data_IF_088094014854
#
_entry.id   IF_088094014854
#
_cell.length_a   1.000
_cell.length_b   1.000
_cell.length_c   1.000
_cell.angle_alpha   90.00
_cell.angle_beta   90.00
_cell.angle_gamma   90.00
#
_symmetry.space_group_name_H-M   'P 1'
#
loop_
_entity.id
_entity.type
_entity.pdbx_description
1 polymer ?
#
# COMPACT_ATOMS: atom_id res chain seq x y z
N UNK A 1 10.90 16.51 -8.72
CA UNK A 1 11.39 15.37 -8.81
C UNK A 1 10.55 14.30 -8.09
N UNK A 2 9.68 13.34 -8.39
CA UNK A 2 8.79 12.46 -8.07
C UNK A 2 8.28 12.72 -6.49
N UNK A 3 7.99 12.78 -5.40
CA UNK A 3 8.11 12.21 -4.67
C UNK A 3 7.98 10.30 -4.14
N UNK A 4 8.63 9.61 -3.46
CA UNK A 4 8.42 8.04 -3.15
C UNK A 4 7.41 7.99 -1.77
N UNK A 5 6.73 7.20 -1.87
CA UNK A 5 6.13 6.24 -0.74
C UNK A 5 6.72 5.13 -0.47
N UNK A 6 7.20 4.89 0.94
CA UNK A 6 7.53 3.67 1.23
C UNK A 6 6.25 2.96 2.27
N UNK A 7 5.58 1.57 1.55
CA UNK A 7 4.51 1.33 2.06
C UNK A 7 5.15 -0.31 2.97
N UNK A 8 4.55 -0.19 4.01
CA UNK A 8 4.66 -1.25 4.85
C UNK A 8 3.16 -1.88 5.35
N UNK A 9 3.35 -3.66 5.17
CA UNK A 9 2.11 -3.80 5.70
C UNK A 9 2.26 -3.58 7.19
N UNK A 10 1.35 -3.82 7.78
CA UNK A 10 1.52 -3.38 9.42
C UNK A 10 0.18 -4.58 9.83
N UNK A 11 -0.83 -4.95 9.08
CA UNK A 11 -1.75 -5.98 9.66
C UNK A 11 -1.49 -7.44 8.13
N UNK A 12 -1.89 -8.62 8.62
CA UNK A 12 -2.31 -9.36 7.51
C UNK A 12 -3.55 -9.38 6.91
N UNK A 13 -3.55 -9.48 5.46
CA UNK A 13 -4.41 -9.88 4.63
C UNK A 13 -5.76 -10.82 5.09
N UNK A 14 -5.19 -11.87 5.40
CA UNK A 14 -6.01 -12.69 6.12
C UNK A 14 -7.43 -12.56 6.51
N UNK A 15 -8.57 -13.24 5.94
CA UNK A 15 -9.94 -12.95 6.42
C UNK A 15 -10.34 -10.91 5.87
N UNK A 16 -9.73 -10.54 4.77
CA UNK A 16 -10.32 -9.32 4.74
C UNK A 16 -10.97 -9.53 3.64
N UNK A 17 -11.77 -8.31 3.29
CA UNK A 17 -12.60 -8.33 1.74
C UNK A 17 -11.62 -8.63 0.90
N UNK A 18 -12.28 -8.99 -0.03
CA UNK A 18 -11.55 -9.61 -1.40
C UNK A 18 -11.11 -8.29 -1.71
N UNK A 19 -12.18 -7.10 -1.93
CA UNK A 19 -11.31 -5.80 -2.41
C UNK A 19 -10.03 -5.56 -1.95
N UNK A 20 -10.07 -5.37 -0.69
CA UNK A 20 -8.82 -4.54 -0.09
C UNK A 20 -7.93 -5.92 -0.39
N UNK A 21 -7.79 -7.04 -0.70
CA UNK A 21 -6.88 -7.90 -0.74
C UNK A 21 -5.84 -7.57 -2.38
N UNK A 22 -7.17 -7.46 -3.03
CA UNK A 22 -6.98 -7.02 -4.37
C UNK A 22 -5.75 -5.67 -4.51
N UNK A 23 -6.44 -4.87 -3.45
CA UNK A 23 -5.70 -3.79 -3.38
C UNK A 23 -4.45 -3.93 -2.98
N UNK A 24 -4.25 -4.38 -1.86
CA UNK A 24 -2.85 -4.62 -1.49
C UNK A 24 -1.94 -5.40 -2.65
N UNK A 25 -2.36 -6.65 -3.34
CA UNK A 25 -1.67 -6.93 -4.32
C UNK A 25 -1.37 -6.03 -5.68
N UNK A 26 -2.82 -5.13 -5.92
CA UNK A 26 -2.31 -3.84 -6.75
C UNK A 26 -0.80 -3.13 -6.36
N UNK A 27 -0.88 -2.73 -5.12
CA UNK A 27 -0.12 -2.29 -4.24
C UNK A 27 1.95 -2.91 -4.81
N UNK A 28 1.40 -4.08 -4.80
CA UNK A 28 2.57 -4.94 -4.58
C UNK A 28 3.08 -5.37 -3.36
N UNK A 29 2.15 -5.65 -2.37
CA UNK A 29 2.42 -6.24 -1.43
C UNK A 29 2.01 -7.76 -1.33
N UNK A 30 1.81 -8.38 -2.50
CA UNK A 30 1.17 -9.47 -2.49
C UNK A 30 2.23 -10.44 -1.64
N UNK A 31 3.45 -10.36 -2.12
CA UNK A 31 4.61 -11.25 -1.40
C UNK A 31 5.52 -10.64 -0.91
N UNK A 32 5.55 -9.50 -0.30
CA UNK A 32 6.40 -8.68 0.39
C UNK A 32 5.72 -7.88 1.15
N UNK A 33 6.53 -7.09 2.37
CA UNK A 33 5.37 -6.55 3.38
C UNK A 33 5.65 -5.23 3.30
N UNK A 34 6.59 -4.62 2.22
CA UNK A 34 7.46 -3.52 2.17
C UNK A 34 7.11 -3.43 0.27
N UNK A 35 7.26 -2.01 0.21
CA UNK A 35 7.45 -1.90 -1.10
C UNK A 35 7.35 -0.55 -1.49
N UNK A 36 7.80 0.34 -2.21
CA UNK A 36 8.15 1.77 -2.71
C UNK A 36 7.50 2.36 -3.83
N UNK A 37 6.61 2.97 -3.70
CA UNK A 37 5.85 3.35 -4.98
C UNK A 37 5.69 5.00 -5.19
N UNK A 38 5.81 5.38 -6.32
CA UNK A 38 5.63 6.69 -7.14
C UNK A 38 4.31 7.56 -5.88
N UNK A 39 4.54 8.82 -5.39
CA UNK A 39 3.36 9.76 -4.97
C UNK A 39 2.70 9.96 -6.21
N UNK A 40 1.23 9.50 -6.32
CA UNK A 40 0.58 10.12 -7.23
C UNK A 40 -0.88 9.68 -6.51
N UNK A 41 -1.78 10.32 -7.64
CA UNK A 41 -3.41 10.08 -6.82
C UNK A 41 -3.83 8.46 -7.31
N UNK A 42 -3.10 7.77 -8.11
CA UNK A 42 -3.58 6.52 -8.25
C UNK A 42 -3.51 5.85 -6.84
N UNK A 43 -2.04 5.57 -6.70
CA UNK A 43 -1.47 5.21 -5.22
C UNK A 43 -2.08 5.96 -4.02
N UNK A 44 -2.28 6.96 -3.92
CA UNK A 44 -2.74 7.59 -2.47
C UNK A 44 -4.32 6.85 -2.58
N UNK A 45 -5.13 6.96 -4.27
CA UNK A 45 -5.94 6.11 -3.67
C UNK A 45 -5.82 4.93 -3.23
N UNK A 46 -5.27 4.10 -3.86
CA UNK A 46 -5.56 2.32 -3.38
C UNK A 46 -5.02 2.56 -1.76
N UNK A 47 -3.49 3.57 -1.43
CA UNK A 47 -3.44 3.23 0.13
C UNK A 47 -4.49 3.76 1.03
N UNK A 48 -5.21 5.11 0.50
CA UNK A 48 -6.22 5.47 1.80
C UNK A 48 -7.27 4.00 1.41
N UNK A 49 -7.39 3.22 0.56
CA UNK A 49 -8.81 2.49 0.76
C UNK A 49 -7.75 1.09 2.02
N UNK A 50 -6.60 0.66 2.22
CA UNK A 50 -6.48 0.31 2.98
C UNK A 50 -5.38 1.09 4.17
N UNK A 51 -5.51 1.88 4.78
CA UNK A 51 -4.64 2.73 5.45
C UNK A 51 -4.26 2.19 6.66
N UNK A 52 -5.79 1.21 6.90
CA UNK A 52 -6.08 0.52 8.24
C UNK A 52 -4.92 -1.10 8.49
N UNK A 53 -4.55 -1.19 6.96
CA UNK A 53 -3.53 -2.41 6.77
C UNK A 53 -2.38 -1.82 6.85
N UNK A 54 -1.79 -0.58 5.96
CA UNK A 54 -0.31 -0.34 6.19
C UNK A 54 -0.16 1.27 6.84
N UNK A 55 1.39 1.13 6.57
CA UNK A 55 1.73 2.45 7.10
C UNK A 55 2.25 2.74 6.07
N UNK A 56 2.75 4.55 6.00
CA UNK A 56 3.03 5.17 4.69
C UNK A 56 4.41 5.75 4.81
N UNK A 57 5.68 6.02 4.81
CA UNK A 57 6.48 6.89 5.07
C UNK A 57 6.95 7.73 3.59
N UNK A 58 6.56 9.05 4.15
CA UNK A 58 7.33 9.66 2.75
C UNK A 58 8.90 9.40 2.80
N UNK A 59 9.38 9.57 1.91
CA UNK A 59 11.27 9.67 1.62
C UNK A 59 11.33 10.36 0.01
N UNK A 60 11.80 11.59 0.01
CA UNK A 60 12.26 12.28 -0.39
C UNK A 60 13.64 11.94 -1.34
#
# INVERSE_FOLDING_TARGET
MAKQLQIRQIKSGVGMPHDQRATLKALGLKHQRSVTQQDNPAIRGMVHKVRHLVRIEESS
#
